data_IF_262715735750
#
_entry.id   IF_262715735750
#
_cell.length_a   1.000
_cell.length_b   1.000
_cell.length_c   1.000
_cell.angle_alpha   90.00
_cell.angle_beta   90.00
_cell.angle_gamma   90.00
#
_symmetry.space_group_name_H-M   'P 1'
#
loop_
_entity.id
_entity.type
_entity.pdbx_description
1 polymer ?
#
# COMPACT_ATOMS: atom_id res chain seq x y z
N UNK A 1 11.78 -0.69 -37.10
CA UNK A 1 11.71 -1.78 -36.09
C UNK A 1 10.01 -1.72 -35.50
N UNK A 2 9.26 -2.24 -35.07
CA UNK A 2 7.87 -2.31 -35.07
C UNK A 2 7.59 -1.74 -33.34
N UNK A 3 6.79 -0.71 -33.48
CA UNK A 3 6.69 -0.10 -32.15
C UNK A 3 4.97 -0.69 -31.88
N UNK A 4 4.81 -1.09 -30.70
CA UNK A 4 3.58 -1.83 -30.20
C UNK A 4 3.82 -3.16 -30.03
N UNK A 5 4.68 -4.50 -30.00
CA UNK A 5 5.10 -5.47 -29.99
C UNK A 5 4.65 -6.21 -28.78
N UNK A 6 4.80 -4.89 -26.97
CA UNK A 6 3.99 -5.16 -26.09
C UNK A 6 2.44 -5.07 -26.35
N UNK A 7 2.23 -4.53 -27.11
CA UNK A 7 0.54 -4.68 -27.08
C UNK A 7 0.18 -5.79 -27.34
N UNK A 8 0.06 -6.21 -28.68
CA UNK A 8 0.19 -7.52 -29.57
C UNK A 8 0.74 -8.42 -28.38
N UNK A 9 1.43 -8.57 -27.83
CA UNK A 9 1.87 -9.82 -26.79
C UNK A 9 1.38 -9.81 -25.15
N UNK A 10 0.00 -8.68 -24.89
CA UNK A 10 -0.59 -8.59 -23.94
C UNK A 10 -1.27 -9.34 -23.81
N UNK A 11 -0.86 -10.74 -22.66
CA UNK A 11 -2.19 -11.47 -22.97
C UNK A 11 -4.05 -11.11 -22.19
N UNK A 12 -3.30 -10.01 -21.41
CA UNK A 12 -4.74 -9.04 -20.86
C UNK A 12 -5.36 -7.99 -21.27
N UNK A 13 -5.05 -7.61 -22.44
CA UNK A 13 -4.93 -6.47 -23.22
C UNK A 13 -4.68 -5.26 -22.74
N UNK A 14 -4.18 -5.01 -21.45
CA UNK A 14 -3.74 -4.03 -20.81
C UNK A 14 -2.95 -2.93 -21.41
N UNK A 15 -2.46 -3.09 -22.60
CA UNK A 15 -1.61 -2.29 -23.12
C UNK A 15 -2.12 -1.71 -24.34
N UNK A 16 -2.42 -0.17 -24.62
CA UNK A 16 -1.94 0.68 -25.99
C UNK A 16 -1.28 1.56 -26.57
N UNK A 17 -1.28 1.54 -27.81
CA UNK A 17 -0.69 2.55 -28.39
C UNK A 17 -1.48 4.33 -27.57
N UNK A 18 -0.15 5.10 -27.63
CA UNK A 18 -0.94 6.45 -27.37
C UNK A 18 -0.58 7.07 -28.41
N UNK A 19 -1.13 8.58 -28.21
CA UNK A 19 -0.48 9.27 -29.79
C UNK A 19 1.10 9.72 -30.34
N UNK A 20 1.56 9.44 -28.86
CA UNK A 20 3.37 9.57 -29.68
C UNK A 20 3.98 8.10 -30.03
N UNK A 21 2.99 6.96 -30.08
CA UNK A 21 3.58 5.63 -30.07
C UNK A 21 4.16 5.00 -29.19
N UNK A 22 4.04 5.69 -27.74
CA UNK A 22 4.45 5.14 -26.42
C UNK A 22 3.52 4.22 -26.25
N UNK A 23 3.49 3.34 -25.33
CA UNK A 23 3.24 2.56 -24.79
C UNK A 23 2.36 2.91 -23.34
N UNK A 24 0.95 2.65 -23.48
CA UNK A 24 0.46 3.47 -22.22
C UNK A 24 -0.51 2.38 -21.17
N UNK A 25 -0.48 2.12 -20.43
CA UNK A 25 -0.57 0.70 -19.53
C UNK A 25 -1.98 1.10 -18.82
N UNK A 26 -2.96 0.23 -18.97
CA UNK A 26 -4.58 0.19 -18.53
C UNK A 26 -3.93 -0.73 -17.00
N UNK A 27 -4.26 0.67 -15.95
CA UNK A 27 -3.51 -0.38 -14.19
C UNK A 27 -4.91 -1.23 -13.65
N UNK A 28 -5.89 -1.32 -14.41
CA UNK A 28 -6.84 -1.92 -13.89
C UNK A 28 -7.06 -3.48 -14.78
N UNK A 29 -6.18 -3.80 -15.85
CA UNK A 29 -6.08 -4.85 -16.64
C UNK A 29 -4.49 -5.33 -16.51
N UNK A 30 -3.87 -4.30 -15.80
CA UNK A 30 -2.46 -4.96 -15.82
C UNK A 30 -2.05 -5.59 -14.52
N UNK A 31 -1.69 -6.99 -14.89
CA UNK A 31 -1.55 -8.30 -13.56
C UNK A 31 0.34 -8.27 -13.13
N UNK A 32 0.84 -7.39 -13.93
CA UNK A 32 2.25 -7.86 -13.51
C UNK A 32 3.13 -8.80 -14.44
N UNK A 33 2.63 -9.42 -15.36
CA UNK A 33 2.86 -10.58 -15.65
C UNK A 33 4.57 -10.18 -16.25
N UNK A 34 4.65 -9.64 -16.86
CA UNK A 34 6.25 -9.35 -17.18
C UNK A 34 6.51 -9.39 -18.61
N UNK A 35 5.18 -9.79 -19.52
CA UNK A 35 5.31 -10.42 -21.33
C UNK A 35 5.88 -9.03 -22.20
N UNK A 36 5.27 -7.94 -21.36
CA UNK A 36 5.41 -6.85 -21.96
C UNK A 36 6.88 -6.30 -21.87
N UNK A 37 7.31 -6.47 -20.80
CA UNK A 37 8.36 -6.47 -20.78
C UNK A 37 10.05 -7.14 -21.06
N UNK A 38 9.83 -8.30 -21.42
CA UNK A 38 10.37 -9.14 -21.83
C UNK A 38 10.82 -8.87 -23.36
N UNK A 39 8.90 -8.95 -24.14
CA UNK A 39 9.08 -8.51 -25.56
C UNK A 39 9.73 -7.35 -26.42
N UNK A 40 10.30 -5.89 -25.29
CA UNK A 40 10.30 -4.92 -25.66
C UNK A 40 11.79 -5.30 -26.49
N UNK A 41 11.47 -4.55 -27.54
CA UNK A 41 12.76 -4.30 -28.17
C UNK A 41 13.71 -3.25 -28.03
N UNK A 42 13.09 -1.97 -27.49
CA UNK A 42 13.78 -1.36 -26.91
C UNK A 42 14.09 -0.86 -25.10
N UNK A 43 13.53 -1.80 -24.49
CA UNK A 43 13.61 -1.66 -23.62
C UNK A 43 12.62 -0.73 -22.17
N UNK A 44 12.21 -0.17 -23.11
CA UNK A 44 11.50 0.92 -23.06
C UNK A 44 10.06 0.68 -21.50
N UNK A 45 9.62 -0.25 -21.06
CA UNK A 45 8.44 -0.37 -20.59
C UNK A 45 9.59 -1.26 -19.22
N UNK A 46 9.24 -1.10 -17.88
CA UNK A 46 9.85 -1.69 -17.00
C UNK A 46 8.87 -2.21 -16.53
N UNK A 47 8.83 -3.48 -15.71
CA UNK A 47 8.01 -3.90 -14.37
C UNK A 47 8.69 -3.58 -13.48
N UNK A 48 7.90 -2.53 -12.37
CA UNK A 48 8.21 -2.38 -11.07
C UNK A 48 7.43 -3.26 -10.16
N UNK A 49 8.04 -4.46 -9.84
CA UNK A 49 7.64 -5.41 -8.87
C UNK A 49 7.50 -4.32 -7.70
N UNK A 50 6.30 -5.53 -6.98
CA UNK A 50 6.16 -4.86 -5.65
C UNK A 50 7.75 -4.93 -5.10
N UNK A 51 8.44 -6.19 -5.10
CA UNK A 51 9.94 -6.01 -4.56
C UNK A 51 10.63 -4.75 -5.11
N UNK A 52 11.12 -4.35 -6.15
CA UNK A 52 11.29 -3.47 -6.40
C UNK A 52 10.98 -2.12 -6.33
N UNK A 53 9.74 -1.89 -6.29
CA UNK A 53 8.77 -0.94 -5.39
C UNK A 53 9.64 -0.76 -4.28
N UNK A 54 9.42 -1.81 -3.18
CA UNK A 54 9.89 -1.49 -1.80
C UNK A 54 11.06 -1.65 -1.78
N UNK A 55 12.15 -2.28 -2.34
CA UNK A 55 13.57 -1.99 -2.01
C UNK A 55 14.14 -0.66 -2.52
N UNK A 56 13.79 -0.11 -3.48
CA UNK A 56 14.15 1.02 -4.17
C UNK A 56 13.77 2.32 -2.82
N UNK A 57 12.58 2.08 -1.86
CA UNK A 57 12.58 2.89 -1.03
C UNK A 57 13.70 2.48 0.60
N UNK A 58 14.59 1.43 -0.02
CA UNK A 58 15.96 1.82 1.15
C UNK A 58 16.69 1.36 0.36
N UNK A 59 16.57 2.29 -0.56
CA UNK A 59 17.78 2.30 -1.34
C UNK A 59 18.73 4.02 -0.60
N UNK A 60 19.56 3.87 -0.62
CA UNK A 60 20.15 5.16 -0.41
C UNK A 60 20.63 5.91 -1.49
N UNK A 61 20.53 5.59 -2.59
CA UNK A 61 21.77 6.10 -4.40
C UNK A 61 20.17 6.68 -4.76
N UNK A 62 19.01 7.05 -4.25
CA UNK A 62 17.48 7.34 -4.57
C UNK A 62 16.87 8.44 -3.95
N UNK A 63 16.15 9.70 -4.06
CA UNK A 63 16.41 10.74 -3.60
C UNK A 63 15.12 10.59 -3.13
N UNK A 64 14.67 9.80 -1.87
CA UNK A 64 13.49 9.50 -1.03
C UNK A 64 13.74 11.01 -0.01
N UNK A 65 12.31 11.05 0.58
CA UNK A 65 12.34 11.74 1.98
C UNK A 65 13.04 10.65 3.02
N UNK A 66 13.55 10.85 4.09
CA UNK A 66 14.31 10.54 5.00
C UNK A 66 12.53 9.97 6.05
N UNK A 67 11.88 10.45 6.33
CA UNK A 67 10.71 9.96 7.08
C UNK A 67 9.56 8.50 6.50
N UNK A 68 10.02 8.86 4.51
CA UNK A 68 9.37 7.59 4.15
C UNK A 68 10.39 6.18 4.01
N UNK A 69 12.19 7.00 4.26
CA UNK A 69 13.13 5.88 4.22
C UNK A 69 12.92 5.03 5.43
N UNK A 70 12.67 5.74 6.61
CA UNK A 70 12.27 5.28 7.86
C UNK A 70 11.50 4.34 8.52
N UNK A 71 10.11 4.80 7.58
CA UNK A 71 8.93 4.26 7.55
C UNK A 71 9.04 2.84 7.20
N UNK A 72 8.82 1.74 8.23
CA UNK A 72 8.93 0.35 7.99
C UNK A 72 7.86 -0.43 6.85
N UNK A 73 6.84 0.25 7.05
CA UNK A 73 5.93 0.21 5.85
C UNK A 73 5.99 1.19 4.47
N UNK A 74 7.15 1.39 4.28
CA UNK A 74 7.55 2.24 3.00
C UNK A 74 6.43 3.32 2.37
N UNK A 75 5.53 3.71 3.68
CA UNK A 75 4.00 4.96 2.85
C UNK A 75 4.78 6.31 2.67
N UNK A 76 4.33 6.38 1.42
CA UNK A 76 4.59 7.70 0.79
C UNK A 76 4.15 8.52 1.53
N UNK A 77 4.91 9.36 2.68
CA UNK A 77 4.81 10.37 3.42
C UNK A 77 4.21 11.50 2.96
N UNK A 78 5.14 11.88 2.27
CA UNK A 78 4.96 13.07 1.51
C UNK A 78 3.95 13.56 0.41
N UNK A 79 3.59 12.33 0.10
CA UNK A 79 2.32 12.27 -1.15
C UNK A 79 0.87 12.78 -0.14
N UNK A 80 0.44 11.69 1.03
CA UNK A 80 -0.56 11.78 1.52
C UNK A 80 -0.12 12.89 2.29
N UNK A 81 0.69 13.69 2.74
CA UNK A 81 0.78 14.85 3.61
C UNK A 81 0.03 16.18 2.34
N UNK A 82 1.10 16.39 1.31
CA UNK A 82 0.51 16.93 0.25
C UNK A 82 -1.41 16.79 0.01
N UNK A 83 -1.69 15.88 0.17
CA UNK A 83 -3.26 15.22 -0.59
C UNK A 83 -4.06 15.86 0.74
N UNK A 84 -3.71 15.70 1.72
CA UNK A 84 -4.17 16.41 3.00
C UNK A 84 -4.11 17.80 3.02
N UNK A 85 -3.01 18.58 2.51
CA UNK A 85 -3.12 19.86 2.38
C UNK A 85 -4.15 20.45 1.39
N UNK A 86 -4.23 19.69 0.16
CA UNK A 86 -5.20 19.79 -0.72
C UNK A 86 -6.64 19.25 -0.72
N UNK A 87 -6.99 19.09 0.88
CA UNK A 87 -8.23 18.50 0.99
C UNK A 87 -8.89 17.08 0.27
N UNK A 88 -7.39 16.46 0.02
CA UNK A 88 -8.04 15.22 -1.15
C UNK A 88 -7.43 13.93 0.01
N UNK A 89 -8.74 14.10 1.33
CA UNK A 89 -8.54 12.84 2.25
C UNK A 89 -8.61 11.27 1.79
N UNK A 90 -9.73 11.37 0.54
CA UNK A 90 -10.01 10.28 0.06
C UNK A 90 -8.74 9.45 -0.75
N UNK A 91 -8.07 10.45 -1.21
CA UNK A 91 -6.60 9.85 -2.18
C UNK A 91 -5.48 9.89 -1.17
N UNK A 92 -5.72 10.63 0.47
CA UNK A 92 -4.57 10.45 0.98
C UNK A 92 -4.37 9.25 1.76
N UNK A 93 -5.94 9.12 2.08
CA UNK A 93 -5.89 7.76 3.29
C UNK A 93 -5.48 6.43 1.74
N UNK A 94 -6.17 6.48 0.24
CA UNK A 94 -5.84 5.61 -0.33
C UNK A 94 -4.34 5.31 -0.54
N UNK A 95 -3.22 6.36 -0.32
CA UNK A 95 -1.97 6.45 -1.05
C UNK A 95 -1.31 5.71 0.46
N UNK A 96 -1.76 6.01 1.77
CA UNK A 96 -1.18 5.23 2.81
C UNK A 96 -1.69 3.88 2.96
N UNK A 97 -2.91 3.18 2.49
CA UNK A 97 -3.34 2.14 2.07
C UNK A 97 -2.87 1.25 1.23
N UNK A 98 -2.13 1.99 0.03
CA UNK A 98 -1.07 1.03 -0.83
C UNK A 98 -0.19 0.37 -0.60
N UNK A 99 0.27 0.59 0.84
CA UNK A 99 2.02 0.09 1.71
C UNK A 99 1.24 -0.19 3.02
N UNK A 100 0.52 0.59 4.16
CA UNK A 100 0.24 -0.17 4.97
C UNK A 100 -1.63 -0.55 5.26
N UNK A 101 -1.50 -1.86 5.18
CA UNK A 101 -3.11 -2.17 5.76
C UNK A 101 -3.89 -1.89 6.94
N UNK A 102 -3.40 -0.94 7.71
CA UNK A 102 -3.85 -1.02 9.74
C UNK A 102 -3.25 0.56 9.54
N UNK A 103 -3.95 1.55 8.66
CA UNK A 103 -3.74 2.65 9.53
C UNK A 103 -4.59 3.51 10.37
N UNK A 104 -5.56 3.08 10.87
CA UNK A 104 -6.34 3.23 12.28
C UNK A 104 -5.34 3.03 13.45
N UNK A 105 -4.81 1.78 13.47
CA UNK A 105 -4.19 1.06 14.22
C UNK A 105 -2.44 1.42 14.41
N UNK A 106 -1.95 1.38 13.10
CA UNK A 106 -0.66 2.02 12.91
C UNK A 106 -0.66 3.63 13.06
N UNK A 107 -1.94 4.60 13.08
CA UNK A 107 -2.06 5.76 13.67
C UNK A 107 -2.10 6.21 15.13
N UNK A 108 -2.51 4.86 15.87
CA UNK A 108 -2.62 5.06 17.22
C UNK A 108 -1.33 4.66 18.18
N UNK A 109 -0.97 3.46 17.36
CA UNK A 109 0.49 2.73 18.26
C UNK A 109 1.82 2.81 18.15
N UNK A 110 1.74 3.48 16.88
CA UNK A 110 3.40 3.44 16.09
C UNK A 110 4.28 4.05 16.77
N UNK A 111 5.44 3.77 17.08
CA UNK A 111 6.34 4.64 17.88
C UNK A 111 7.03 5.47 16.67
N UNK A 112 6.58 5.96 15.90
CA UNK A 112 6.58 7.43 14.55
C UNK A 112 7.83 7.43 14.16
N UNK A 113 8.81 6.57 14.15
CA UNK A 113 10.30 6.75 13.47
C UNK A 113 10.25 7.66 12.28
N UNK A 114 9.19 7.79 11.55
CA UNK A 114 9.63 8.74 10.80
C UNK A 114 9.27 10.20 11.18
N UNK A 115 9.42 10.80 12.11
CA UNK A 115 9.11 11.95 12.84
C UNK A 115 10.57 11.76 13.25
N UNK A 116 11.34 11.19 13.38
CA UNK A 116 13.25 11.04 14.34
C UNK A 116 13.60 11.66 13.27
N UNK A 117 13.51 11.33 11.95
CA UNK A 117 14.39 11.49 11.04
C UNK A 117 13.65 12.45 10.39
N UNK A 118 12.79 13.16 10.53
CA UNK A 118 12.02 14.55 9.70
C UNK A 118 12.99 15.73 9.59
N UNK A 119 13.22 16.41 8.11
CA UNK A 119 14.40 17.15 7.59
C UNK A 119 13.43 18.72 8.30
N UNK A 120 12.11 18.46 8.43
CA UNK A 120 12.08 19.77 9.27
C UNK A 120 12.02 20.08 10.40
N UNK A 121 12.76 18.86 11.33
CA UNK A 121 13.19 19.03 12.40
C UNK A 121 14.90 19.66 12.46
N UNK A 122 15.68 19.44 11.36
CA UNK A 122 16.87 20.41 11.86
C UNK A 122 16.48 21.82 11.61
N UNK A 123 15.50 22.62 11.35
CA UNK A 123 14.83 24.38 11.45
C UNK A 123 13.86 24.37 12.08
N UNK A 124 13.27 23.25 12.54
CA UNK A 124 12.02 23.67 13.33
C UNK A 124 11.56 22.28 14.36
N UNK A 125 9.93 22.29 14.51
CA UNK A 125 9.63 21.08 15.04
C UNK A 125 9.61 20.31 13.68
N UNK A 126 9.24 18.53 13.84
CA UNK A 126 8.95 17.31 13.10
C UNK A 126 7.68 17.89 12.64
N UNK A 127 6.99 17.09 11.60
CA UNK A 127 6.02 17.21 11.25
C UNK A 127 4.90 15.83 12.34
N UNK A 128 4.41 16.33 12.53
CA UNK A 128 3.41 15.39 13.45
C UNK A 128 2.59 14.46 12.51
N UNK A 129 3.27 13.56 11.95
CA UNK A 129 2.94 12.47 10.63
C UNK A 129 2.02 11.39 11.05
N UNK A 130 2.36 10.87 12.20
CA UNK A 130 1.85 9.69 13.12
C UNK A 130 -0.02 10.12 12.97
N UNK A 131 -0.21 11.64 13.78
CA UNK A 131 -1.36 12.06 13.88
C UNK A 131 -2.38 13.04 12.69
N UNK A 132 -1.43 12.84 11.70
CA UNK A 132 -1.57 13.34 10.28
C UNK A 132 -2.58 11.71 9.59
N UNK A 133 -1.88 10.88 9.79
CA UNK A 133 -2.63 9.56 9.12
C UNK A 133 -3.69 8.93 10.10
N UNK A 134 -3.34 9.36 11.44
CA UNK A 134 -4.82 9.30 12.44
C UNK A 134 -5.72 9.55 11.91
N UNK A 135 -5.77 11.37 11.46
CA UNK A 135 -6.76 11.78 11.31
C UNK A 135 -7.61 11.76 9.81
N UNK A 136 -6.74 11.19 8.99
CA UNK A 136 -7.34 10.47 7.99
C UNK A 136 -7.80 9.01 7.95
N UNK A 137 -7.31 8.86 8.57
CA UNK A 137 -8.02 7.37 8.84
C UNK A 137 -9.05 7.09 9.05
N UNK A 138 -9.04 8.29 10.23
CA UNK A 138 -10.39 8.54 11.47
C UNK A 138 -11.86 9.41 10.46
N UNK A 139 -11.45 10.18 9.58
CA UNK A 139 -12.18 10.40 8.91
C UNK A 139 -12.78 9.16 7.88
N UNK A 140 -12.29 8.08 7.50
CA UNK A 140 -12.77 6.97 6.85
C UNK A 140 -13.37 6.00 7.65
N UNK A 141 -13.12 5.67 8.86
CA UNK A 141 -13.92 5.20 9.76
C UNK A 141 -15.36 5.83 10.33
N UNK A 142 -15.42 7.38 10.86
CA UNK A 142 -16.79 7.99 10.84
C UNK A 142 -17.43 8.25 9.49
N UNK A 143 -16.98 7.82 8.59
CA UNK A 143 -17.97 7.94 7.00
C UNK A 143 -18.35 6.19 6.73
N UNK A 144 -19.44 6.85 5.70
CA UNK A 144 -20.27 4.94 5.50
C UNK A 144 -19.19 4.75 4.31
N UNK A 145 -18.25 5.13 4.01
CA UNK A 145 -17.36 4.99 2.66
C UNK A 145 -16.15 4.16 3.11
N UNK A 146 -16.23 2.87 3.03
CA UNK A 146 -14.22 2.38 3.30
C UNK A 146 -13.79 2.02 1.54
N UNK A 147 -12.52 2.73 1.64
CA UNK A 147 -11.89 2.61 0.61
C UNK A 147 -10.78 1.55 0.80
N UNK A 148 -10.79 0.32 -0.03
CA UNK A 148 -10.46 -0.31 -0.80
C UNK A 148 -9.19 -0.09 -1.93
N UNK A 149 -7.70 -0.46 -1.77
CA UNK A 149 -7.42 -0.11 -3.01
C UNK A 149 -7.42 -1.29 -3.82
N UNK A 150 -6.96 -0.87 -5.17
CA UNK A 150 -6.93 -1.97 -6.59
C UNK A 150 -6.51 -3.08 -5.87
N UNK A 151 -7.11 -4.22 -6.63
CA UNK A 151 -7.82 -5.47 -5.92
C UNK A 151 -7.19 -6.04 -7.56
N UNK A 152 -6.15 -6.97 -8.16
CA UNK A 152 -6.61 -7.18 -9.55
C UNK A 152 -7.92 -8.73 -10.01
N UNK A 153 -7.45 -8.81 -10.88
CA UNK A 153 -8.69 -10.23 -11.30
C UNK A 153 -8.57 -11.41 -10.44
N UNK A 154 -9.56 -12.24 -10.16
CA UNK A 154 -9.21 -13.64 -9.74
C UNK A 154 -8.48 -14.51 -10.62
N UNK A 155 -7.49 -14.97 -9.70
CA UNK A 155 -6.41 -15.78 -9.78
C UNK A 155 -7.05 -17.64 -10.05
N UNK A 156 -8.05 -17.71 -9.07
CA UNK A 156 -8.39 -19.22 -8.75
C UNK A 156 -7.15 -19.68 -8.06
N UNK A 157 -6.05 -19.18 -7.20
CA UNK A 157 -5.71 -19.51 -6.51
C UNK A 157 -6.15 -19.50 -5.13
N UNK A 158 -5.81 -20.42 -4.13
CA UNK A 158 -6.57 -20.39 -2.60
C UNK A 158 -5.44 -20.68 -1.84
N UNK A 159 -5.49 -19.71 -1.21
CA UNK A 159 -4.28 -19.71 -0.16
C UNK A 159 -4.54 -19.59 1.82
N UNK A 160 -4.09 -20.71 2.63
CA UNK A 160 -3.86 -20.95 3.55
C UNK A 160 -2.66 -19.76 4.44
N UNK A 161 -3.48 -19.05 5.68
CA UNK A 161 -2.47 -17.76 6.31
C UNK A 161 -3.21 -18.36 7.80
N UNK A 162 -1.58 -19.06 8.13
CA UNK A 162 -2.20 -19.58 9.78
C UNK A 162 -1.51 -18.23 10.42
N UNK A 163 -2.48 -17.67 11.99
CA UNK A 163 -2.14 -17.11 12.50
C UNK A 163 -2.93 -15.49 11.89
N UNK A 164 -4.09 -14.87 12.84
CA UNK A 164 -4.58 -13.45 12.73
C UNK A 164 -4.01 -12.60 12.88
N UNK A 165 -2.59 -12.66 13.32
CA UNK A 165 -1.96 -11.55 13.93
C UNK A 165 -1.99 -10.02 12.50
N UNK A 166 -1.12 -9.00 12.82
CA UNK A 166 -1.11 -8.27 11.72
C UNK A 166 0.06 -8.42 11.20
N UNK A 167 0.72 -9.99 10.99
CA UNK A 167 1.72 -10.31 9.75
C UNK A 167 0.82 -11.26 9.10
N UNK A 168 0.17 -11.87 9.30
CA UNK A 168 -1.24 -12.75 8.76
C UNK A 168 -2.08 -11.99 7.66
N UNK A 169 -2.72 -10.94 8.77
CA UNK A 169 -3.64 -10.25 7.75
C UNK A 169 -3.05 -9.26 6.86
N UNK A 170 -1.98 -8.78 7.21
CA UNK A 170 -1.15 -7.79 6.24
C UNK A 170 -0.68 -8.93 5.12
N UNK A 171 -0.62 -9.76 5.52
CA UNK A 171 -0.23 -11.13 4.28
C UNK A 171 -1.44 -11.32 3.20
N UNK A 172 -2.84 -11.81 4.04
CA UNK A 172 -3.64 -11.72 3.24
C UNK A 172 -4.18 -10.44 2.41
N UNK A 173 -4.32 -9.40 2.87
CA UNK A 173 -4.44 -7.91 2.56
C UNK A 173 -3.87 -8.33 0.88
N UNK A 174 -2.46 -8.33 1.17
CA UNK A 174 -1.85 -8.47 -0.58
C UNK A 174 -1.70 -9.08 -1.04
N UNK A 175 -2.05 -10.43 -0.48
CA UNK A 175 -2.75 -11.88 -1.08
C UNK A 175 -4.38 -11.42 -1.72
N UNK A 176 -5.10 -11.04 -1.53
CA UNK A 176 -6.21 -10.34 -2.33
C UNK A 176 -6.32 -9.58 -2.78
N UNK A 177 -4.96 -8.58 -2.91
CA UNK A 177 -5.27 -7.49 -3.89
C UNK A 177 -4.40 -7.65 -4.83
N UNK A 178 -3.84 -9.34 -4.93
CA UNK A 178 -2.93 -10.09 -6.21
C UNK A 178 -3.74 -11.04 -6.77
N UNK A 179 -5.50 -10.96 -6.29
CA UNK A 179 -6.36 -11.77 -6.74
C UNK A 179 -6.60 -12.91 -6.62
N UNK A 180 -5.55 -13.46 -5.61
CA UNK A 180 -5.46 -15.01 -4.48
C UNK A 180 -6.80 -14.74 -3.53
N UNK A 181 -7.45 -15.82 -3.38
CA UNK A 181 -8.37 -16.09 -1.80
C UNK A 181 -7.91 -17.00 -0.89
N UNK A 182 -7.09 -15.18 -0.04
CA UNK A 182 -6.84 -16.11 1.47
C UNK A 182 -7.66 -16.61 2.15
N UNK A 183 -7.59 -17.20 3.10
CA UNK A 183 -8.03 -18.08 4.11
C UNK A 183 -7.46 -17.65 5.02
N UNK A 184 -7.58 -17.04 6.33
CA UNK A 184 -6.81 -16.97 7.62
C UNK A 184 -7.79 -17.95 8.37
N UNK A 185 -6.67 -18.86 9.18
CA UNK A 185 -6.92 -19.57 10.16
C UNK A 185 -6.24 -18.99 11.60
N UNK A 186 -6.94 -18.62 12.66
CA UNK A 186 -6.72 -18.06 13.59
C UNK A 186 -7.38 -19.42 15.42
N UNK A 187 -6.21 -19.31 15.89
CA UNK A 187 -6.80 -19.86 16.77
C UNK A 187 -7.17 -19.38 17.87
N UNK A 188 -6.95 -18.28 18.55
CA UNK A 188 -7.60 -17.10 19.34
C UNK A 188 -8.86 -17.18 18.84
N UNK A 189 -10.26 -16.84 19.82
CA UNK A 189 -11.33 -16.41 19.92
C UNK A 189 -11.59 -15.42 18.27
N UNK A 190 -10.63 -14.29 18.46
CA UNK A 190 -11.06 -13.69 16.92
C UNK A 190 -9.49 -12.67 16.42
N UNK A 191 -9.69 -12.35 15.28
CA UNK A 191 -8.18 -11.71 14.85
C UNK A 191 -7.95 -10.53 15.20
N UNK A 192 -6.53 -10.21 15.15
CA UNK A 192 -5.54 -8.99 15.46
C UNK A 192 -4.42 -9.31 15.84
N UNK A 193 -4.70 -10.47 16.96
CA UNK A 193 -3.51 -11.29 17.65
C UNK A 193 -2.89 -10.33 18.47
N UNK A 194 -1.48 -9.65 18.26
CA UNK A 194 -1.03 -8.72 19.53
C UNK A 194 -1.82 -7.19 19.32
N UNK A 195 -2.31 -7.06 18.14
CA UNK A 195 -3.11 -5.89 18.34
C UNK A 195 -4.21 -5.66 19.02
N UNK A 196 -4.76 -7.03 19.40
CA UNK A 196 -6.27 -7.31 20.37
C UNK A 196 -5.59 -7.94 21.21
N UNK A 197 -5.07 -8.77 21.62
CA UNK A 197 -4.37 -9.24 22.86
C UNK A 197 -3.17 -8.73 23.63
N UNK A 198 -2.44 -7.82 23.15
CA UNK A 198 -1.17 -7.09 23.98
C UNK A 198 -1.88 -5.51 24.21
N UNK A 199 -2.17 -4.77 23.34
CA UNK A 199 -2.18 -3.88 23.20
C UNK A 199 -3.90 -3.28 24.28
N UNK A 200 -3.38 -2.55 25.25
CA UNK A 200 -4.92 -2.33 25.96
C UNK A 200 -5.62 -1.38 25.27
N UNK A 201 -6.80 -1.19 25.61
CA UNK A 201 -7.73 -0.69 25.13
C UNK A 201 -8.17 0.60 25.18
N UNK A 202 -7.44 1.30 25.70
CA UNK A 202 -7.07 2.71 26.04
C UNK A 202 -6.38 3.23 24.68
N UNK A 203 -5.18 2.39 24.31
CA UNK A 203 -4.70 2.64 23.66
C UNK A 203 -4.70 2.26 21.89
N UNK A 204 -5.45 1.15 21.72
CA UNK A 204 -6.06 0.78 20.44
C UNK A 204 -7.62 0.21 20.81
N UNK A 205 -8.42 0.94 20.81
CA UNK A 205 -10.18 0.89 20.50
C UNK A 205 -10.04 -1.03 19.81
N UNK A 206 -10.87 -1.68 20.99
CA UNK A 206 -11.29 -3.19 19.90
C UNK A 206 -12.54 -2.70 18.62
N UNK A 207 -12.71 -1.98 18.88
CA UNK A 207 -14.24 -1.24 17.69
C UNK A 207 -13.43 -0.57 16.69
N UNK A 208 -12.40 0.04 17.16
CA UNK A 208 -11.65 0.27 15.72
C UNK A 208 -10.75 -0.77 14.88
N UNK A 209 -10.04 -1.69 16.34
CA UNK A 209 -9.58 -2.66 15.16
C UNK A 209 -10.37 -3.94 14.79
N UNK A 210 -11.85 -3.55 15.27
CA UNK A 210 -12.97 -5.14 14.54
C UNK A 210 -13.07 -3.81 13.24
N UNK A 211 -13.26 -2.62 12.75
CA UNK A 211 -13.64 -2.33 11.58
C UNK A 211 -12.55 -2.13 10.65
N UNK A 212 -11.03 -2.08 11.11
CA UNK A 212 -10.39 -2.37 10.65
C UNK A 212 -9.95 -3.56 10.11
N UNK A 213 -10.12 -4.47 10.36
CA UNK A 213 -9.92 -6.09 10.08
C UNK A 213 -11.26 -6.34 9.39
N UNK A 214 -12.37 -6.02 9.62
CA UNK A 214 -13.28 -6.13 8.29
C UNK A 214 -13.64 -5.77 7.19
#
# INVERSE_FOLDING_TARGET
MTLGTCVASCPFDALRLGEQGLPVVNTALCTGCGTCVQICPKSIIHLSSQTRRITHLYRDDECTAPCQRTCPAGIDIPRYISLITEGKYWEAITAIKETNPFPLSCGRVCPHPCEEQCRLATVTEAVNINHLKRFVADIELTSEKHITPYQAPPTGRKVAIVGGGPGGLTCAYYLARMGHAPTVFEAMPALGGMLRYGIPEYRLPKKTLDWEID
#
